data_IF_266303205413
#
_entry.id   IF_266303205413
#
_cell.length_a   1.000
_cell.length_b   1.000
_cell.length_c   1.000
_cell.angle_alpha   90.00
_cell.angle_beta   90.00
_cell.angle_gamma   90.00
#
_symmetry.space_group_name_H-M   'P 1'
#
loop_
_entity.id
_entity.type
_entity.pdbx_description
1 polymer ?
#
# COMPACT_ATOMS: atom_id res chain seq x y z
N UNK A 1 65.83 -20.77 -42.94
CA UNK A 1 65.90 -21.78 -41.46
C UNK A 1 65.46 -21.05 -40.52
N UNK A 2 64.36 -21.41 -39.55
CA UNK A 2 63.39 -22.48 -39.64
C UNK A 2 62.43 -22.18 -38.32
N UNK A 3 61.16 -21.09 -38.35
CA UNK A 3 60.28 -21.37 -37.46
C UNK A 3 59.16 -21.78 -38.04
N UNK A 4 59.58 -23.27 -37.88
CA UNK A 4 58.57 -24.23 -37.70
C UNK A 4 57.71 -24.13 -36.69
N UNK A 5 58.19 -23.43 -35.61
CA UNK A 5 57.15 -23.87 -34.66
C UNK A 5 56.07 -22.15 -34.89
N UNK A 6 56.41 -21.39 -34.81
CA UNK A 6 54.86 -20.74 -35.56
C UNK A 6 54.24 -20.81 -36.70
N UNK A 7 55.17 -22.11 -37.73
CA UNK A 7 53.85 -22.51 -38.38
C UNK A 7 53.13 -23.66 -37.90
N UNK A 8 53.45 -24.39 -37.14
CA UNK A 8 52.91 -25.40 -36.24
C UNK A 8 51.98 -24.83 -35.16
N UNK A 9 51.92 -23.62 -34.34
CA UNK A 9 51.14 -22.63 -34.27
C UNK A 9 49.89 -22.33 -34.36
N UNK A 10 50.06 -21.62 -35.60
CA UNK A 10 49.03 -21.45 -36.53
C UNK A 10 48.08 -22.14 -37.09
N UNK A 11 48.67 -23.74 -37.44
CA UNK A 11 48.11 -25.02 -37.93
C UNK A 11 47.07 -25.19 -36.73
N UNK A 12 47.85 -25.53 -35.27
CA UNK A 12 47.36 -26.06 -34.04
C UNK A 12 46.01 -24.68 -33.74
N UNK A 13 46.02 -23.45 -33.82
CA UNK A 13 44.87 -22.45 -33.83
C UNK A 13 43.90 -22.78 -34.78
N UNK A 14 44.15 -22.82 -36.32
CA UNK A 14 43.25 -23.07 -37.18
C UNK A 14 42.36 -24.76 -36.66
N UNK A 15 43.39 -25.61 -36.32
CA UNK A 15 42.33 -27.11 -35.60
C UNK A 15 41.73 -26.68 -34.27
N UNK A 16 42.16 -25.89 -33.89
CA UNK A 16 41.14 -25.30 -32.09
C UNK A 16 40.15 -24.66 -32.60
N UNK A 17 40.18 -23.54 -33.68
CA UNK A 17 39.07 -23.07 -34.73
C UNK A 17 38.15 -24.28 -35.17
N UNK A 18 38.73 -24.47 -35.87
CA UNK A 18 37.83 -25.50 -36.68
C UNK A 18 36.47 -26.13 -35.74
N UNK A 19 37.63 -26.82 -34.41
CA UNK A 19 36.87 -27.59 -33.45
C UNK A 19 36.21 -26.94 -33.14
N UNK A 20 36.40 -25.75 -32.79
CA UNK A 20 35.39 -24.79 -31.50
C UNK A 20 34.06 -24.88 -32.98
N UNK A 21 34.32 -24.19 -34.35
CA UNK A 21 33.21 -23.62 -34.73
C UNK A 21 32.63 -25.54 -35.38
N UNK A 22 33.27 -26.68 -35.29
CA UNK A 22 32.39 -28.03 -35.72
C UNK A 22 31.92 -28.18 -34.26
N UNK A 23 32.54 -28.22 -32.86
CA UNK A 23 31.28 -28.21 -31.77
C UNK A 23 30.12 -27.15 -31.33
N UNK A 24 30.61 -25.91 -32.14
CA UNK A 24 29.84 -24.95 -32.17
C UNK A 24 28.40 -25.28 -32.83
N UNK A 25 28.67 -25.58 -33.96
CA UNK A 25 28.14 -26.41 -35.30
C UNK A 25 27.06 -27.74 -34.85
N UNK A 26 27.68 -28.77 -34.19
CA UNK A 26 26.96 -29.41 -33.39
C UNK A 26 25.85 -28.98 -32.57
N UNK A 27 26.21 -28.33 -31.53
CA UNK A 27 25.05 -27.83 -30.98
C UNK A 27 24.12 -26.91 -31.32
N UNK A 28 24.14 -26.94 -32.63
CA UNK A 28 22.79 -25.84 -33.24
C UNK A 28 22.25 -27.00 -33.79
N UNK A 29 22.82 -27.99 -34.32
CA UNK A 29 22.46 -29.39 -35.26
C UNK A 29 22.17 -30.75 -34.59
N UNK A 30 21.86 -30.87 -33.54
CA UNK A 30 21.72 -31.75 -32.34
C UNK A 30 19.58 -31.00 -32.12
N UNK A 31 18.69 -31.90 -32.50
CA UNK A 31 17.86 -31.69 -32.12
C UNK A 31 17.47 -32.07 -30.56
N UNK A 32 17.46 -30.61 -30.12
CA UNK A 32 17.14 -30.50 -28.93
C UNK A 32 15.01 -30.76 -28.58
N UNK A 33 14.94 -31.89 -28.09
CA UNK A 33 13.06 -32.02 -27.89
C UNK A 33 13.38 -30.87 -27.01
N UNK A 34 12.98 -29.53 -27.76
CA UNK A 34 12.63 -28.44 -26.46
C UNK A 34 12.42 -27.16 -27.22
N UNK A 35 11.04 -26.30 -27.14
CA UNK A 35 11.15 -24.96 -27.66
C UNK A 35 10.93 -25.12 -28.86
N UNK A 36 10.55 -25.83 -30.05
CA UNK A 36 9.77 -25.16 -31.40
C UNK A 36 8.78 -24.58 -31.14
N UNK A 37 7.84 -24.10 -31.98
CA UNK A 37 6.64 -23.12 -31.24
C UNK A 37 5.48 -24.00 -31.12
N UNK A 38 5.71 -26.00 -30.79
CA UNK A 38 4.85 -26.68 -30.99
C UNK A 38 5.02 -27.44 -29.81
N UNK A 39 5.92 -26.96 -28.94
CA UNK A 39 6.56 -27.53 -27.33
C UNK A 39 5.35 -27.06 -26.69
N UNK A 40 5.21 -27.48 -25.37
CA UNK A 40 4.37 -27.07 -24.13
C UNK A 40 4.91 -26.11 -23.85
N UNK A 41 5.90 -25.15 -24.21
CA UNK A 41 6.17 -23.80 -23.56
C UNK A 41 6.38 -22.91 -24.69
N UNK A 42 5.58 -22.97 -25.85
CA UNK A 42 5.42 -22.10 -27.11
C UNK A 42 4.66 -21.38 -27.16
N UNK A 43 4.91 -19.82 -27.27
CA UNK A 43 3.59 -18.71 -27.00
C UNK A 43 2.85 -18.31 -28.33
N UNK A 44 1.76 -18.16 -27.99
CA UNK A 44 1.12 -17.07 -28.11
C UNK A 44 -0.28 -17.21 -27.27
N UNK A 45 -0.64 -16.14 -26.17
CA UNK A 45 -1.57 -15.94 -25.39
C UNK A 45 -2.85 -15.85 -26.28
N UNK A 46 -2.80 -14.94 -27.29
CA UNK A 46 -3.83 -15.42 -28.16
C UNK A 46 -4.30 -16.22 -29.47
N UNK A 47 -3.52 -17.87 -29.15
CA UNK A 47 -4.02 -18.82 -28.98
C UNK A 47 -4.93 -19.99 -28.25
N UNK A 48 -4.75 -19.64 -26.97
CA UNK A 48 -5.49 -20.29 -25.94
C UNK A 48 -6.86 -19.73 -25.53
N UNK A 49 -7.96 -20.62 -26.29
CA UNK A 49 -9.35 -19.79 -26.22
C UNK A 49 -10.09 -19.26 -25.12
N UNK A 50 -9.05 -19.27 -23.23
CA UNK A 50 -9.35 -18.34 -22.33
C UNK A 50 -9.26 -17.09 -22.75
N UNK A 51 -7.65 -17.10 -23.27
CA UNK A 51 -7.51 -15.96 -23.22
C UNK A 51 -7.70 -14.98 -24.43
N UNK A 52 -8.41 -15.71 -25.77
CA UNK A 52 -9.48 -15.28 -26.63
C UNK A 52 -10.82 -14.55 -26.01
N UNK A 53 -10.92 -15.34 -25.44
CA UNK A 53 -12.30 -14.86 -24.39
C UNK A 53 -12.14 -13.95 -23.63
N UNK A 54 -10.92 -14.08 -22.70
CA UNK A 54 -10.48 -12.86 -21.71
C UNK A 54 -10.48 -11.23 -22.83
N UNK A 55 -10.28 -11.46 -23.95
CA UNK A 55 -9.97 -10.15 -24.76
C UNK A 55 -11.48 -9.50 -25.18
N UNK A 56 -12.71 -10.60 -25.13
CA UNK A 56 -14.09 -10.06 -25.72
C UNK A 56 -14.72 -9.65 -25.00
N UNK A 57 -15.14 -8.44 -25.12
CA UNK A 57 -16.05 -7.34 -24.59
C UNK A 57 -17.71 -7.61 -24.17
N UNK A 58 -17.85 -8.74 -25.08
CA UNK A 58 -18.89 -9.37 -24.64
C UNK A 58 -19.25 -10.20 -23.96
N UNK A 59 -18.15 -11.26 -23.70
CA UNK A 59 -17.55 -12.30 -22.49
C UNK A 59 -17.07 -11.15 -21.14
N UNK A 60 -17.12 -10.57 -21.20
CA UNK A 60 -17.33 -9.56 -19.63
C UNK A 60 -18.13 -10.15 -18.38
N UNK A 61 -17.47 -10.56 -17.53
CA UNK A 61 -18.66 -10.66 -16.30
C UNK A 61 -19.45 -9.29 -15.82
N UNK A 62 -21.04 -9.61 -16.14
CA UNK A 62 -21.26 -8.38 -15.24
C UNK A 62 -22.28 -8.66 -14.49
N UNK A 63 -21.92 -8.43 -13.07
CA UNK A 63 -22.80 -9.01 -11.65
C UNK A 63 -24.22 -8.45 -11.44
N UNK A 64 -25.17 -8.46 -11.71
CA UNK A 64 -26.32 -7.87 -11.14
C UNK A 64 -26.21 -6.97 -9.91
N UNK A 65 -27.40 -5.69 -10.59
CA UNK A 65 -27.39 -4.67 -9.74
C UNK A 65 -27.81 -4.68 -7.69
N UNK A 66 -28.23 -5.88 -7.82
CA UNK A 66 -28.80 -6.43 -6.38
C UNK A 66 -27.78 -7.15 -5.66
N UNK A 67 -27.06 -8.25 -6.39
CA UNK A 67 -25.98 -9.24 -5.94
C UNK A 67 -25.71 -9.04 -4.76
N UNK A 68 -25.29 -8.19 -4.67
CA UNK A 68 -24.22 -7.27 -2.93
C UNK A 68 -25.55 -7.74 -1.71
N UNK A 69 -26.85 -7.73 -1.78
CA UNK A 69 -27.70 -7.62 -1.15
C UNK A 69 -28.18 -9.34 -0.27
N UNK A 70 -27.90 -10.09 -0.96
CA UNK A 70 -27.82 -11.62 -0.49
C UNK A 70 -26.93 -12.57 -0.68
N UNK A 71 -25.28 -11.52 -1.18
CA UNK A 71 -24.08 -12.43 -0.90
C UNK A 71 -23.65 -12.07 0.53
N UNK A 72 -22.75 -13.30 1.02
CA UNK A 72 -22.75 -13.65 1.95
C UNK A 72 -21.22 -13.37 2.35
N UNK A 73 -21.01 -12.38 1.39
CA UNK A 73 -19.09 -11.56 1.21
C UNK A 73 -19.41 -10.65 0.13
N UNK A 74 -18.98 -9.31 0.61
CA UNK A 74 -19.38 -7.96 0.45
C UNK A 74 -17.68 -7.57 -0.46
N UNK A 75 -17.10 -7.72 -1.05
CA UNK A 75 -15.71 -7.35 -1.80
C UNK A 75 -16.60 -7.30 -3.24
N UNK A 76 -15.46 -6.89 -3.78
CA UNK A 76 -15.26 -6.57 -5.09
C UNK A 76 -16.17 -7.71 -6.05
N UNK A 77 -16.20 -9.23 -5.95
CA UNK A 77 -16.95 -9.87 -6.50
C UNK A 77 -18.31 -9.68 -6.92
N UNK A 78 -18.59 -8.80 -5.89
CA UNK A 78 -20.09 -8.37 -6.16
C UNK A 78 -21.00 -7.24 -6.59
N UNK A 79 -19.82 -6.42 -6.88
CA UNK A 79 -20.09 -5.34 -7.29
C UNK A 79 -20.55 -4.78 -9.04
N UNK A 80 -21.83 -4.26 -9.37
CA UNK A 80 -22.31 -4.88 -10.72
C UNK A 80 -21.65 -3.26 -11.40
N UNK A 81 -21.29 -3.47 -12.91
CA UNK A 81 -21.42 -2.96 -13.51
C UNK A 81 -21.70 -1.46 -13.56
N UNK A 82 -20.88 -0.36 -13.48
CA UNK A 82 -21.53 1.10 -13.43
C UNK A 82 -20.53 2.23 -14.44
N UNK A 83 -21.24 3.04 -14.87
CA UNK A 83 -20.86 4.32 -15.78
C UNK A 83 -21.59 4.17 -17.31
N UNK A 84 -21.46 5.25 -17.71
CA UNK A 84 -22.08 5.86 -18.89
C UNK A 84 -21.59 4.96 -19.93
N UNK A 85 -20.66 4.33 -20.02
CA UNK A 85 -19.71 3.88 -21.08
C UNK A 85 -19.36 2.58 -20.75
N UNK A 86 -20.38 1.77 -19.73
CA UNK A 86 -20.37 0.13 -19.62
C UNK A 86 -20.62 -0.50 -20.93
N UNK A 87 -21.45 0.14 -21.67
CA UNK A 87 -21.71 -0.76 -23.01
C UNK A 87 -20.77 -0.13 -24.18
N UNK A 88 -20.19 0.74 -24.16
CA UNK A 88 -19.26 1.24 -25.21
C UNK A 88 -18.27 0.12 -25.50
N UNK A 89 -18.68 -0.92 -26.49
CA UNK A 89 -17.67 -1.98 -26.70
C UNK A 89 -16.38 -1.60 -27.70
N UNK A 90 -15.98 -0.39 -27.79
CA UNK A 90 -14.80 0.27 -28.77
C UNK A 90 -14.11 0.47 -27.55
N UNK A 91 -14.12 1.07 -26.49
CA UNK A 91 -13.86 1.16 -25.16
C UNK A 91 -13.32 0.25 -24.66
N UNK A 92 -14.10 -0.83 -24.72
CA UNK A 92 -14.09 -1.83 -23.12
C UNK A 92 -12.83 -3.27 -24.29
N UNK A 93 -13.40 -3.08 -25.53
CA UNK A 93 -12.00 -3.82 -26.41
C UNK A 93 -10.78 -3.69 -26.56
N UNK A 94 -10.86 -1.91 -26.63
CA UNK A 94 -9.55 -1.02 -26.13
C UNK A 94 -8.69 -1.35 -24.53
N UNK A 95 -9.44 -1.48 -23.83
CA UNK A 95 -9.03 -1.53 -22.45
C UNK A 95 -8.32 -2.57 -22.47
N UNK A 96 -9.72 -4.15 -22.49
CA UNK A 96 -9.15 -5.50 -22.87
C UNK A 96 -7.51 -5.50 -23.41
N UNK A 97 -7.30 -5.05 -24.85
CA UNK A 97 -6.12 -5.08 -25.22
C UNK A 97 -5.17 -4.83 -25.26
N UNK A 98 -4.91 -3.42 -24.19
CA UNK A 98 -4.02 -2.86 -23.58
C UNK A 98 -3.43 -3.53 -22.37
N UNK A 99 -5.00 -4.28 -21.70
CA UNK A 99 -4.40 -4.85 -20.23
C UNK A 99 -3.83 -6.42 -20.90
N UNK A 100 -4.13 -6.71 -22.00
CA UNK A 100 -3.34 -7.98 -22.42
C UNK A 100 -1.70 -7.55 -22.96
N UNK A 101 -1.68 -6.97 -23.62
CA UNK A 101 -0.54 -6.34 -24.15
C UNK A 101 -0.48 -5.08 -24.63
N UNK A 102 0.15 -3.99 -23.45
CA UNK A 102 0.23 -2.33 -23.35
C UNK A 102 0.81 -2.46 -24.53
N UNK A 103 0.66 -1.22 -25.15
CA UNK A 103 1.89 -0.95 -26.04
C UNK A 103 2.95 0.18 -25.58
N UNK A 104 3.97 0.60 -26.23
CA UNK A 104 5.05 1.34 -25.93
C UNK A 104 4.69 2.48 -24.81
N UNK A 105 3.66 3.35 -25.62
CA UNK A 105 2.83 4.68 -24.97
C UNK A 105 2.29 4.50 -24.12
N UNK A 106 2.10 3.23 -23.57
CA UNK A 106 0.99 3.44 -22.78
C UNK A 106 1.95 3.23 -21.07
N UNK A 107 1.58 4.10 -20.04
CA UNK A 107 2.25 3.98 -18.88
C UNK A 107 1.54 2.90 -17.75
N UNK A 108 2.43 2.12 -17.73
CA UNK A 108 1.96 0.80 -16.99
C UNK A 108 2.17 0.89 -15.51
N UNK A 109 1.67 0.72 -14.68
CA UNK A 109 1.90 1.37 -13.12
C UNK A 109 1.08 -0.50 -12.27
N UNK A 110 2.27 -0.39 -10.93
CA UNK A 110 1.20 -1.78 -10.47
C UNK A 110 1.82 -1.69 -8.90
N UNK A 111 0.86 -1.54 -7.89
CA UNK A 111 0.49 -2.11 -6.81
C UNK A 111 2.09 -3.21 -6.43
N UNK A 112 2.78 -2.64 -5.47
CA UNK A 112 4.06 -3.42 -5.07
C UNK A 112 3.39 -4.99 -5.23
N UNK A 113 4.01 -6.29 -5.81
CA UNK A 113 3.97 -7.74 -5.86
C UNK A 113 2.41 -8.01 -6.43
N UNK A 114 1.81 -7.30 -7.19
CA UNK A 114 1.09 -7.25 -8.36
C UNK A 114 1.25 -7.81 -9.37
N UNK A 115 1.07 -9.10 -10.08
CA UNK A 115 1.21 -9.42 -11.29
C UNK A 115 0.78 -8.48 -12.67
N UNK A 116 1.64 -7.79 -13.71
CA UNK A 116 0.82 -6.95 -14.69
C UNK A 116 0.65 -8.04 -16.15
N UNK A 117 0.16 -9.34 -16.11
CA UNK A 117 0.46 -9.77 -16.99
C UNK A 117 -0.97 -9.76 -17.45
N UNK A 118 -1.79 -10.10 -18.56
CA UNK A 118 -2.94 -10.29 -18.88
C UNK A 118 -3.73 -10.75 -18.23
N UNK A 119 -5.55 -10.60 -18.40
CA UNK A 119 -5.99 -11.77 -17.73
C UNK A 119 -5.87 -12.87 -18.08
N UNK A 120 -6.45 -13.71 -16.65
CA UNK A 120 -6.36 -15.39 -16.67
C UNK A 120 -7.66 -16.10 -17.63
N UNK A 121 -8.66 -14.97 -17.97
CA UNK A 121 -10.35 -15.26 -18.16
C UNK A 121 -10.96 -14.05 -18.23
N UNK A 122 -12.22 -13.92 -18.89
CA UNK A 122 -12.89 -12.62 -18.89
C UNK A 122 -13.05 -12.32 -17.58
N UNK A 123 -12.48 -10.75 -17.46
CA UNK A 123 -12.61 -9.82 -16.22
C UNK A 123 -14.14 -9.51 -16.23
N UNK A 124 -14.65 -9.05 -14.43
CA UNK A 124 -15.52 -8.54 -14.38
C UNK A 124 -15.41 -7.01 -14.45
N UNK A 125 -16.66 -6.13 -15.32
CA UNK A 125 -16.42 -5.06 -15.30
C UNK A 125 -17.41 -4.64 -14.43
N UNK A 126 -16.17 -3.51 -13.56
CA UNK A 126 -17.10 -2.96 -12.11
C UNK A 126 -17.67 -0.96 -12.55
N UNK A 127 -16.63 -0.46 -13.56
CA UNK A 127 -17.15 0.75 -13.99
C UNK A 127 -16.25 0.98 -15.75
N UNK A 128 -16.85 1.81 -16.70
CA UNK A 128 -16.57 2.27 -17.54
C UNK A 128 -17.58 3.57 -17.77
N UNK A 129 -16.82 5.13 -17.89
CA UNK A 129 -17.03 6.09 -17.48
C UNK A 129 -16.06 7.29 -17.81
N UNK A 130 -16.62 8.40 -17.80
CA UNK A 130 -16.15 9.87 -18.29
C UNK A 130 -15.76 10.62 -17.15
N UNK A 131 -14.27 10.68 -16.67
CA UNK A 131 -13.90 10.79 -15.39
C UNK A 131 -13.04 12.25 -15.47
N UNK A 132 -13.39 13.14 -15.26
CA UNK A 132 -12.48 14.27 -15.40
C UNK A 132 -12.26 15.12 -16.93
N UNK A 133 -11.64 14.57 -17.76
CA UNK A 133 -11.02 14.55 -19.00
C UNK A 133 -10.18 13.19 -19.86
N UNK A 134 -10.93 12.00 -18.73
CA UNK A 134 -10.04 10.75 -18.89
C UNK A 134 -11.82 9.87 -19.34
N UNK A 135 -11.40 8.85 -20.16
CA UNK A 135 -12.65 7.90 -20.54
C UNK A 135 -11.80 7.07 -19.48
N UNK A 136 -12.38 6.23 -18.30
CA UNK A 136 -11.87 4.95 -17.04
C UNK A 136 -12.24 3.69 -17.48
N UNK A 137 -11.84 2.68 -17.43
CA UNK A 137 -12.47 1.67 -17.27
C UNK A 137 -12.25 0.78 -16.25
N UNK A 138 -12.57 0.31 -15.11
CA UNK A 138 -12.14 -0.36 -14.15
C UNK A 138 -12.95 -1.90 -14.21
N UNK A 139 -11.71 -2.82 -14.58
CA UNK A 139 -11.97 -4.39 -14.70
C UNK A 139 -11.49 -5.30 -12.99
N UNK A 140 -11.84 -5.81 -12.67
CA UNK A 140 -11.42 -6.83 -11.50
C UNK A 140 -11.30 -8.55 -11.81
N UNK A 141 -10.45 -9.43 -12.00
CA UNK A 141 -9.82 -10.71 -12.49
C UNK A 141 -10.11 -12.00 -11.48
N UNK A 142 -10.60 -11.68 -10.29
CA UNK A 142 -10.81 -12.29 -9.25
C UNK A 142 -10.06 -12.28 -8.05
N UNK A 143 -8.32 -11.40 -8.47
CA UNK A 143 -7.35 -11.33 -7.64
C UNK A 143 -6.56 -9.90 -7.78
N UNK A 144 -7.24 -9.08 -9.27
CA UNK A 144 -6.43 -7.59 -8.92
C UNK A 144 -7.36 -6.80 -9.87
N UNK A 145 -7.25 -5.39 -9.90
CA UNK A 145 -8.38 -4.63 -10.16
C UNK A 145 -6.94 -4.06 -11.29
N UNK A 146 -7.79 -3.85 -12.70
CA UNK A 146 -6.94 -3.31 -13.40
C UNK A 146 -7.78 -1.86 -13.74
N UNK A 147 -7.36 -1.00 -14.07
CA UNK A 147 -7.44 0.33 -14.16
C UNK A 147 -6.74 1.22 -15.42
N UNK A 148 -8.07 0.72 -16.42
CA UNK A 148 -7.75 1.26 -17.69
C UNK A 148 -8.08 3.29 -17.94
N UNK A 149 -7.48 4.41 -18.41
CA UNK A 149 -7.45 5.57 -18.57
C UNK A 149 -6.99 6.02 -19.65
N UNK A 150 -7.50 6.37 -20.94
CA UNK A 150 -7.28 6.77 -21.92
C UNK A 150 -7.78 8.67 -22.09
N UNK A 151 -7.30 9.41 -22.51
CA UNK A 151 -7.95 11.25 -22.80
C UNK A 151 -9.11 11.09 -23.60
N UNK A 152 -10.10 11.91 -23.12
CA UNK A 152 -11.80 11.88 -23.70
C UNK A 152 -11.31 12.20 -25.14
N UNK A 153 -9.43 12.87 -25.45
CA UNK A 153 -9.60 13.53 -27.34
C UNK A 153 -8.57 12.60 -27.80
N UNK A 154 -8.58 11.15 -27.69
CA UNK A 154 -7.58 10.31 -28.13
C UNK A 154 -7.27 9.27 -27.10
N UNK A 155 -6.03 8.67 -27.58
CA UNK A 155 -5.84 7.23 -26.72
C UNK A 155 -4.44 7.96 -26.55
N UNK A 156 -3.24 9.02 -26.69
CA UNK A 156 -1.88 9.20 -26.30
C UNK A 156 -1.79 9.66 -24.94
N UNK A 157 -1.01 8.84 -24.28
CA UNK A 157 -0.82 9.34 -22.81
C UNK A 157 -2.04 8.39 -21.79
N UNK A 158 -2.20 7.31 -22.44
CA UNK A 158 -2.97 6.25 -21.83
C UNK A 158 -2.32 5.57 -21.02
N UNK A 159 -3.27 5.17 -19.57
CA UNK A 159 -2.44 4.34 -18.22
C UNK A 159 -3.02 3.11 -18.37
N UNK A 160 -2.27 2.34 -17.52
CA UNK A 160 -2.86 0.94 -17.13
C UNK A 160 -2.23 0.51 -15.99
N UNK A 161 -3.11 0.84 -14.63
CA UNK A 161 -2.39 0.54 -13.27
C UNK A 161 -3.09 -1.05 -12.98
N UNK A 162 -2.34 -1.46 -11.99
CA UNK A 162 -2.67 -2.74 -12.01
C UNK A 162 -2.75 -2.74 -9.72
N UNK A 163 -3.78 -2.91 -9.49
CA UNK A 163 -3.66 -3.06 -7.69
C UNK A 163 -4.20 -4.64 -7.00
N UNK A 164 -3.28 -5.02 -6.33
CA UNK A 164 -3.42 -6.54 -5.79
C UNK A 164 -4.86 -6.10 -4.98
N UNK A 165 -5.60 -7.68 -4.88
CA UNK A 165 -7.15 -6.21 -3.65
C UNK A 165 -7.64 -8.00 -2.90
N UNK A 166 -6.51 -9.16 -3.46
CA UNK A 166 -6.98 -10.55 -2.87
C UNK A 166 -7.47 -11.02 -1.43
N UNK A 167 -8.50 -11.26 -0.53
CA UNK A 167 -9.08 -11.02 0.34
C UNK A 167 -9.37 -10.16 1.19
N UNK A 168 -9.84 -9.08 0.23
CA UNK A 168 -10.29 -7.70 0.96
C UNK A 168 -11.57 -7.96 1.30
N UNK A 169 -11.46 -7.31 2.25
CA UNK A 169 -12.63 -7.41 3.80
C UNK A 169 -13.62 -6.38 3.10
N UNK A 170 -14.96 -6.46 3.45
CA UNK A 170 -15.73 -5.32 3.39
C UNK A 170 -15.54 -3.95 3.17
N UNK A 171 -14.92 -3.38 4.68
CA UNK A 171 -13.77 -2.35 5.16
C UNK A 171 -13.29 -2.11 3.80
N UNK A 172 -12.33 -2.91 3.23
CA UNK A 172 -11.25 -2.58 1.97
C UNK A 172 -11.84 -2.57 0.99
N UNK A 173 -12.88 -3.24 0.58
CA UNK A 173 -13.42 -2.78 -0.62
C UNK A 173 -14.55 -2.30 -1.07
N UNK A 174 -14.80 -1.02 -0.37
CA UNK A 174 -15.80 -0.05 -0.27
C UNK A 174 -15.31 1.46 -1.14
N UNK A 175 -13.92 1.24 -1.80
CA UNK A 175 -13.68 2.06 -2.57
C UNK A 175 -12.90 2.71 -3.92
N UNK A 176 -12.65 2.67 -4.97
CA UNK A 176 -11.78 2.70 -5.90
C UNK A 176 -11.23 3.91 -6.37
N UNK A 177 -10.08 4.56 -6.11
CA UNK A 177 -9.95 5.43 -7.16
C UNK A 177 -10.01 6.03 -8.87
N UNK A 178 -10.90 6.20 -9.65
CA UNK A 178 -11.08 6.72 -10.73
C UNK A 178 -10.30 7.27 -11.39
N UNK A 179 -9.41 8.43 -10.69
CA UNK A 179 -8.80 9.36 -10.99
C UNK A 179 -8.20 10.55 -10.15
N UNK A 180 -7.19 11.14 -10.30
CA UNK A 180 -6.78 12.17 -9.75
C UNK A 180 -6.12 13.11 -10.55
N UNK A 181 -6.78 14.40 -10.82
CA UNK A 181 -6.63 15.50 -11.51
C UNK A 181 -6.71 16.60 -10.74
N UNK A 182 -6.13 17.64 -11.06
CA UNK A 182 -5.86 18.72 -10.64
C UNK A 182 -6.18 19.14 -8.60
N UNK A 183 -4.97 18.48 -8.27
CA UNK A 183 -4.99 18.11 -7.11
C UNK A 183 -6.12 17.44 -6.25
N UNK A 184 -7.38 16.86 -7.19
CA UNK A 184 -8.38 16.61 -6.44
C UNK A 184 -8.12 14.48 -6.56
N UNK A 185 -9.33 14.22 -6.35
CA UNK A 185 -9.30 12.57 -6.40
C UNK A 185 -11.12 12.26 -6.59
N UNK A 186 -11.70 11.56 -7.34
CA UNK A 186 -12.19 10.59 -7.47
C UNK A 186 -12.69 9.29 -7.41
N UNK A 187 -13.75 8.62 -6.29
CA UNK A 187 -13.90 7.17 -6.23
C UNK A 187 -15.06 6.49 -6.64
N UNK A 188 -14.63 5.74 -7.12
CA UNK A 188 -16.06 4.33 -7.36
C UNK A 188 -15.96 3.78 -6.03
N UNK A 189 -17.73 4.03 -5.16
CA UNK A 189 -17.98 3.64 -4.14
C UNK A 189 -18.73 2.18 -4.06
N UNK A 190 -18.38 1.07 -3.31
CA UNK A 190 -19.39 0.06 -3.73
C UNK A 190 -20.95 0.20 -3.36
N UNK A 191 -21.61 -0.47 -3.64
CA UNK A 191 -22.74 -0.51 -4.06
C UNK A 191 -23.35 -0.65 -2.66
N UNK A 192 -23.30 -1.06 -1.48
CA UNK A 192 -23.66 -0.85 -0.32
C UNK A 192 -22.88 0.29 0.57
N UNK A 193 -22.24 0.95 0.25
CA UNK A 193 -22.18 2.47 1.20
C UNK A 193 -23.05 3.70 0.78
N UNK A 194 -23.38 4.11 1.54
CA UNK A 194 -24.83 4.82 1.59
C UNK A 194 -25.22 6.26 2.21
N UNK A 195 -23.57 6.75 2.62
CA UNK A 195 -22.81 8.24 2.89
C UNK A 195 -21.40 8.30 2.29
N UNK A 196 -21.12 9.31 1.69
CA UNK A 196 -19.55 9.43 1.41
C UNK A 196 -19.75 11.03 2.10
N UNK A 197 -18.52 11.06 2.42
CA UNK A 197 -17.78 12.56 2.77
C UNK A 197 -16.40 12.68 2.44
N UNK A 198 -15.51 13.89 3.19
CA UNK A 198 -14.40 14.31 3.31
C UNK A 198 -14.25 14.96 4.58
N UNK A 199 -12.94 13.94 5.49
CA UNK A 199 -12.57 14.53 6.48
C UNK A 199 -11.12 15.39 6.45
N UNK A 200 -10.85 16.59 6.78
CA UNK A 200 -9.43 16.70 7.36
C UNK A 200 -9.39 15.67 8.72
N UNK A 201 -7.73 15.04 8.75
CA UNK A 201 -7.64 14.40 9.68
C UNK A 201 -6.89 14.98 10.68
N UNK A 202 -6.15 15.81 10.44
CA UNK A 202 -5.50 16.99 11.55
C UNK A 202 -6.49 18.08 12.34
N UNK A 203 -7.74 18.01 11.64
CA UNK A 203 -8.67 18.78 12.16
C UNK A 203 -10.08 17.56 12.72
N UNK A 204 -9.78 17.11 13.68
CA UNK A 204 -10.76 16.10 14.30
C UNK A 204 -11.62 16.76 15.03
N UNK A 205 -12.47 17.79 15.49
CA UNK A 205 -13.38 18.25 15.61
C UNK A 205 -14.46 19.29 14.50
N UNK A 206 -13.35 19.45 13.24
CA UNK A 206 -14.08 20.25 12.14
C UNK A 206 -15.75 20.05 11.23
N UNK A 207 -15.62 18.59 11.94
CA UNK A 207 -16.70 17.47 11.27
C UNK A 207 -16.15 17.36 9.82
N UNK A 208 -17.45 16.54 9.03
CA UNK A 208 -17.07 16.17 7.94
C UNK A 208 -18.18 17.05 6.67
N UNK A 209 -17.41 16.79 5.37
CA UNK A 209 -18.06 17.93 4.36
C UNK A 209 -18.51 16.69 3.50
N UNK A 210 -19.93 16.60 2.70
CA UNK A 210 -20.60 15.41 2.46
C UNK A 210 -20.09 15.44 0.80
N UNK A 211 -19.62 14.53 0.25
CA UNK A 211 -19.54 14.37 -0.97
C UNK A 211 -20.34 13.73 -1.66
N UNK A 212 -21.11 14.46 -2.85
CA UNK A 212 -22.62 13.90 -3.43
C UNK A 212 -21.77 12.78 -4.02
N UNK A 213 -22.48 11.09 -4.15
CA UNK A 213 -22.73 10.81 -5.50
C UNK A 213 -23.19 10.69 -6.08
N UNK A 214 -23.02 10.61 -7.69
CA UNK A 214 -23.79 10.45 -8.93
C UNK A 214 -23.03 9.32 -9.40
N UNK A 215 -24.20 8.10 -9.79
CA UNK A 215 -23.76 6.61 -10.10
C UNK A 215 -22.89 5.95 -9.51
N UNK A 216 -22.52 6.33 -8.20
CA UNK A 216 -22.06 5.60 -7.15
C UNK A 216 -20.43 6.06 -7.48
N UNK A 217 -20.07 7.38 -8.30
CA UNK A 217 -19.01 8.58 -8.33
C UNK A 217 -19.11 9.33 -7.63
N UNK A 218 -18.08 9.84 -6.53
CA UNK A 218 -17.79 10.81 -5.49
C UNK A 218 -18.21 11.85 -6.79
N UNK A 219 -18.27 13.44 -6.30
CA UNK A 219 -17.90 14.55 -6.22
C UNK A 219 -16.56 14.66 -6.23
N UNK A 220 -15.32 15.44 -6.47
CA UNK A 220 -13.99 15.74 -5.84
C UNK A 220 -13.75 15.71 -4.76
N UNK A 221 -12.90 15.30 -4.25
CA UNK A 221 -11.95 15.13 -2.95
C UNK A 221 -10.74 15.75 -2.74
N UNK A 222 -10.22 16.71 -1.89
CA UNK A 222 -9.01 17.61 -2.36
C UNK A 222 -7.54 16.00 -1.87
N UNK A 223 -7.15 15.85 -2.59
CA UNK A 223 -6.24 14.79 -2.91
C UNK A 223 -4.90 15.05 -1.91
N UNK A 224 -4.63 13.86 -0.82
CA UNK A 224 -3.61 13.95 0.11
C UNK A 224 -2.04 13.92 -0.47
N UNK A 225 -2.16 13.04 -1.39
CA UNK A 225 -0.85 12.83 -2.57
C UNK A 225 0.05 13.90 -3.01
N UNK A 226 -0.58 14.68 -3.39
CA UNK A 226 0.05 15.12 -4.44
C UNK A 226 0.32 17.16 -3.61
N UNK A 227 0.29 16.65 -2.46
CA UNK A 227 1.06 18.02 -1.50
C UNK A 227 2.41 18.14 -1.44
N UNK A 228 2.37 19.60 -2.29
CA UNK A 228 4.33 20.07 -1.72
C UNK A 228 4.24 21.16 -1.32
N UNK A 229 4.77 20.46 -0.08
CA UNK A 229 5.44 21.99 1.23
C UNK A 229 4.63 20.95 2.73
N UNK A 230 4.68 22.08 3.58
CA UNK A 230 4.37 21.50 5.00
C UNK A 230 2.98 21.03 5.03
N UNK A 231 2.78 19.99 5.74
CA UNK A 231 1.54 19.34 5.86
C UNK A 231 0.70 19.86 6.85
N UNK A 232 -0.61 20.88 6.25
CA UNK A 232 -1.22 21.81 6.85
C UNK A 232 -2.75 21.25 7.00
N UNK A 233 -2.92 20.13 6.14
CA UNK A 233 -4.62 19.03 5.99
C UNK A 233 -3.76 17.67 5.47
N UNK A 234 -5.17 16.61 6.14
CA UNK A 234 -5.15 15.66 5.22
C UNK A 234 -6.30 14.74 5.52
N UNK A 235 -6.52 15.04 3.91
CA UNK A 235 -8.41 14.84 3.59
C UNK A 235 -8.70 12.91 3.48
N UNK A 236 -8.93 12.70 4.44
CA UNK A 236 -9.50 11.44 3.95
C UNK A 236 -11.05 10.99 3.93
N UNK A 237 -11.47 9.96 3.02
CA UNK A 237 -12.92 9.52 2.90
C UNK A 237 -13.50 9.09 3.66
N UNK A 238 -14.51 9.36 4.17
CA UNK A 238 -15.55 9.23 5.33
C UNK A 238 -16.37 8.10 4.63
N UNK A 239 -16.90 6.70 4.50
CA UNK A 239 -17.95 6.05 4.22
C UNK A 239 -18.62 5.48 5.09
N UNK A 240 -20.06 5.31 5.20
CA UNK A 240 -21.20 4.74 5.81
C UNK A 240 -21.61 4.07 5.28
N UNK A 241 -22.17 2.65 5.96
CA UNK A 241 -22.78 1.67 5.29
C UNK A 241 -23.58 1.02 6.52
N UNK A 242 -24.05 -0.11 6.77
CA UNK A 242 -24.40 -1.23 7.87
C UNK A 242 -23.75 -1.38 8.87
N UNK A 243 -22.81 -1.56 8.40
CA UNK A 243 -21.64 -1.90 9.51
C UNK A 243 -20.71 -0.70 10.55
N UNK A 244 -20.90 0.41 10.00
CA UNK A 244 -20.98 1.56 10.93
C UNK A 244 -19.86 2.70 9.64
N UNK A 245 -19.55 3.51 10.19
CA UNK A 245 -18.33 4.95 9.35
C UNK A 245 -17.15 4.19 9.65
N UNK A 246 -16.04 4.19 8.05
CA UNK A 246 -14.79 4.13 8.47
C UNK A 246 -13.93 5.47 7.63
N UNK A 247 -12.64 5.69 7.48
CA UNK A 247 -11.89 6.50 7.01
C UNK A 247 -11.02 5.63 6.49
N UNK A 248 -11.04 6.33 4.84
CA UNK A 248 -9.67 5.70 4.04
C UNK A 248 -8.98 6.73 3.60
N UNK A 249 -7.99 6.22 3.45
CA UNK A 249 -6.63 7.34 3.11
C UNK A 249 -6.15 7.14 1.74
N UNK A 250 -6.11 8.14 1.16
CA UNK A 250 -5.51 7.88 -0.36
C UNK A 250 -4.03 7.91 0.08
N UNK A 251 -3.16 6.69 -0.74
CA UNK A 251 -1.96 6.23 0.00
C UNK A 251 -1.19 6.29 -1.80
N UNK A 252 -1.50 6.74 -2.46
CA UNK A 252 -1.10 7.03 -4.03
C UNK A 252 -1.52 5.69 -4.97
N UNK A 253 -2.53 4.40 -4.24
CA UNK A 253 -2.51 3.44 -4.77
C UNK A 253 -3.86 3.47 -5.45
N UNK A 254 -4.80 2.51 -6.23
CA UNK A 254 -5.87 2.33 -6.92
C UNK A 254 -6.75 1.94 -5.72
N UNK A 255 -6.20 1.31 -4.21
CA UNK A 255 -7.38 1.07 -3.48
C UNK A 255 -7.00 1.80 -2.72
N UNK A 256 -7.55 2.87 -1.53
CA UNK A 256 -7.09 3.93 -0.62
C UNK A 256 -7.04 3.00 0.55
N UNK A 257 -6.27 3.20 1.99
CA UNK A 257 -5.96 2.54 2.75
C UNK A 257 -7.05 2.77 3.90
N UNK A 258 -7.16 1.98 4.41
CA UNK A 258 -8.56 1.58 5.62
C UNK A 258 -7.45 2.19 7.06
N UNK A 259 -7.98 3.19 7.52
CA UNK A 259 -7.75 3.61 8.86
C UNK A 259 -7.86 2.99 9.25
N UNK A 260 -7.73 2.12 10.65
CA UNK A 260 -8.34 1.91 12.07
C UNK A 260 -7.06 2.40 13.42
N UNK A 261 -7.76 2.21 14.90
CA UNK A 261 -7.15 2.77 15.85
C UNK A 261 -6.99 1.09 17.11
N UNK A 262 -6.29 1.41 18.01
CA UNK A 262 -6.31 0.38 19.01
C UNK A 262 -5.20 -0.72 18.95
N UNK A 263 -5.40 -1.83 19.74
CA UNK A 263 -4.17 -2.98 20.16
C UNK A 263 -4.51 -3.80 19.01
N UNK A 264 -3.18 -4.31 18.58
CA UNK A 264 -2.90 -4.72 17.18
C UNK A 264 -3.80 -6.47 17.36
N UNK A 265 -4.50 -7.05 16.79
CA UNK A 265 -5.89 -8.27 16.41
C UNK A 265 -6.37 -8.08 17.22
N UNK A 266 -7.39 -6.15 17.71
CA UNK A 266 -8.46 -5.96 17.85
C UNK A 266 -8.23 -4.40 17.66
N UNK A 267 -7.96 -4.00 16.25
CA UNK A 267 -8.11 -3.09 15.73
C UNK A 267 -9.86 -2.73 15.58
N UNK A 268 -10.36 -1.13 15.91
CA UNK A 268 -11.75 -0.48 15.45
C UNK A 268 -11.24 0.59 14.12
N UNK A 269 -13.07 1.20 14.00
CA UNK A 269 -12.56 2.20 13.25
C UNK A 269 -12.22 3.60 13.61
N UNK A 270 -11.56 4.10 12.92
CA UNK A 270 -10.74 5.48 13.26
C UNK A 270 -12.19 6.46 13.27
N UNK A 271 -13.22 6.23 12.66
CA UNK A 271 -14.28 7.33 12.63
C UNK A 271 -14.79 7.77 13.60
N UNK A 272 -14.59 7.30 15.10
CA UNK A 272 -15.02 7.96 16.78
C UNK A 272 -14.30 8.98 16.99
N UNK A 273 -14.79 9.96 17.64
CA UNK A 273 -14.12 11.35 18.02
C UNK A 273 -12.88 10.67 18.94
N UNK A 274 -12.75 9.48 19.66
CA UNK A 274 -11.09 9.29 20.10
C UNK A 274 -9.82 8.96 19.80
N UNK A 275 -10.79 8.11 18.15
CA UNK A 275 -9.78 7.35 17.47
C UNK A 275 -9.18 8.73 16.30
N UNK A 276 -9.94 9.53 16.09
CA UNK A 276 -10.00 10.54 15.46
C UNK A 276 -8.59 11.86 16.19
N UNK A 277 -9.01 11.82 17.33
CA UNK A 277 -8.35 12.72 18.54
C UNK A 277 -6.84 11.88 18.19
N UNK A 278 -6.94 10.60 18.51
CA UNK A 278 -5.24 10.32 18.20
C UNK A 278 -4.74 10.40 17.17
N UNK A 279 -5.40 9.71 15.57
CA UNK A 279 -4.88 10.10 14.33
C UNK A 279 -4.28 11.84 14.18
N UNK A 280 -5.03 12.27 14.50
CA UNK A 280 -4.72 13.99 14.31
C UNK A 280 -3.42 14.46 14.41
N UNK A 281 -2.43 14.38 15.43
CA UNK A 281 -1.22 14.47 15.65
C UNK A 281 -0.17 13.93 14.19
N UNK A 282 -0.79 12.96 13.53
CA UNK A 282 0.28 11.61 12.96
C UNK A 282 -0.60 11.74 11.71
N UNK A 283 -1.61 12.21 11.71
CA UNK A 283 -1.94 12.71 9.59
C UNK A 283 -1.01 12.48 9.14
N UNK A 284 -0.24 13.64 9.41
CA UNK A 284 0.88 13.73 8.22
C UNK A 284 1.79 12.52 8.24
N UNK A 285 2.24 11.91 9.26
CA UNK A 285 2.80 10.81 8.88
C UNK A 285 2.56 9.34 7.93
N UNK A 286 1.71 9.73 7.89
CA UNK A 286 0.83 8.78 6.52
C UNK A 286 1.44 8.87 5.15
N UNK A 287 2.01 10.09 4.78
CA UNK A 287 3.50 10.40 3.31
C UNK A 287 4.32 9.20 3.47
N UNK A 288 5.19 8.95 4.69
CA UNK A 288 5.88 7.97 4.77
C UNK A 288 5.17 6.62 4.59
N UNK A 289 3.97 6.59 4.37
CA UNK A 289 3.41 4.76 4.15
C UNK A 289 2.80 4.81 2.58
N UNK A 290 2.98 5.71 1.72
CA UNK A 290 3.15 6.03 -0.05
C UNK A 290 3.50 4.95 -0.46
N UNK A 291 2.57 4.32 -1.54
CA UNK A 291 3.15 3.66 -2.82
C UNK A 291 3.77 2.41 -2.54
N UNK A 292 3.38 1.64 -1.32
CA UNK A 292 3.98 0.50 -0.62
C UNK A 292 2.38 -0.68 -0.80
N UNK A 293 1.36 -0.78 -1.87
CA UNK A 293 0.32 -1.33 -1.29
C UNK A 293 -0.07 -1.68 -0.22
N UNK A 294 -0.32 -0.18 0.59
CA UNK A 294 -1.09 -0.62 2.12
C UNK A 294 -2.59 -0.94 1.61
N UNK A 295 -3.27 -1.64 2.41
CA UNK A 295 -4.36 -1.90 2.77
C UNK A 295 -5.21 -1.59 3.98
N UNK A 296 -4.86 -1.15 5.12
CA UNK A 296 -4.64 -0.88 6.30
C UNK A 296 -3.45 -0.25 6.79
N UNK A 297 -3.86 0.61 7.62
CA UNK A 297 -2.92 1.42 8.89
C UNK A 297 -3.86 1.73 9.71
N UNK A 298 -3.18 0.78 10.86
CA UNK A 298 -3.01 1.32 12.27
C UNK A 298 -2.35 2.31 12.96
N UNK A 299 -3.42 3.07 14.17
CA UNK A 299 -2.68 3.66 15.05
C UNK A 299 -2.94 3.19 16.20
N UNK A 300 -1.87 2.65 17.17
CA UNK A 300 -2.03 1.95 18.48
C UNK A 300 -1.80 2.98 19.54
N UNK A 301 -2.30 4.17 20.39
CA UNK A 301 -1.79 4.69 21.83
C UNK A 301 -1.31 3.48 22.61
N UNK A 302 -0.06 3.38 22.95
CA UNK A 302 0.63 2.18 23.31
C UNK A 302 0.91 2.32 25.25
N UNK A 303 1.49 3.63 25.30
CA UNK A 303 2.02 4.42 26.74
C UNK A 303 1.63 5.68 26.56
N UNK A 304 1.01 5.97 28.20
CA UNK A 304 1.44 7.44 27.96
C UNK A 304 2.64 7.49 29.29
N UNK A 305 3.10 9.02 28.86
CA UNK A 305 4.79 9.11 29.89
C UNK A 305 4.49 10.60 30.63
N UNK A 306 4.63 10.47 32.07
CA UNK A 306 4.57 11.39 32.72
C UNK A 306 6.23 11.72 32.45
N UNK A 307 6.05 13.25 31.81
CA UNK A 307 7.34 13.88 31.37
C UNK A 307 8.07 14.33 33.11
N UNK A 308 9.40 14.00 33.06
CA UNK A 308 10.60 15.01 34.00
C UNK A 308 10.25 16.90 34.20
N UNK A 309 10.61 17.01 35.33
CA UNK A 309 10.59 18.73 35.18
C UNK A 309 9.34 19.42 35.30
N UNK A 310 8.08 18.51 35.71
CA UNK A 310 6.98 19.10 35.38
C UNK A 310 6.33 19.47 33.82
N UNK A 311 6.72 18.71 32.86
CA UNK A 311 6.98 18.82 31.43
C UNK A 311 5.60 18.13 31.09
N UNK A 312 4.41 17.56 31.64
CA UNK A 312 3.31 16.98 31.59
C UNK A 312 3.21 15.98 31.12
N UNK A 313 2.31 15.37 30.64
CA UNK A 313 2.37 14.12 29.95
C UNK A 313 2.17 13.75 28.43
N UNK A 314 3.25 13.20 27.79
CA UNK A 314 3.66 12.65 26.65
C UNK A 314 2.93 11.41 26.06
N UNK A 315 2.38 11.39 24.80
CA UNK A 315 1.81 10.12 24.39
C UNK A 315 2.80 9.54 23.50
N UNK A 316 2.61 8.35 23.59
CA UNK A 316 3.34 7.30 22.38
C UNK A 316 2.29 6.25 21.23
N UNK A 317 2.27 5.97 20.49
CA UNK A 317 1.91 5.72 19.29
C UNK A 317 2.31 4.79 18.33
N UNK A 318 2.13 3.92 17.84
CA UNK A 318 2.18 3.11 16.95
C UNK A 318 1.70 3.12 16.14
N UNK A 319 2.05 3.48 14.87
CA UNK A 319 1.41 3.55 13.37
C UNK A 319 2.25 2.34 12.72
N UNK A 320 1.62 1.21 12.17
CA UNK A 320 1.58 0.22 11.26
C UNK A 320 0.63 0.01 10.13
N UNK A 321 1.58 0.24 8.72
CA UNK A 321 0.53 -0.17 7.83
C UNK A 321 1.27 -1.30 7.39
N UNK A 322 0.22 -2.43 7.28
CA UNK A 322 -0.07 -3.64 6.64
C UNK A 322 -0.50 -3.52 4.97
N UNK A 323 0.21 -4.43 4.24
CA UNK A 323 0.15 -4.38 2.83
C UNK A 323 -0.62 -5.62 2.50
N UNK A 324 -1.52 -5.63 0.83
CA UNK A 324 -1.75 -6.60 0.59
C UNK A 324 -1.19 -7.84 0.32
N UNK A 325 0.22 -7.51 -0.10
CA UNK A 325 1.40 -8.77 -0.24
C UNK A 325 1.34 -9.13 0.96
N UNK A 326 1.08 -9.18 2.22
CA UNK A 326 1.78 -9.38 3.84
C UNK A 326 3.13 -9.18 4.04
N UNK A 327 3.61 -8.70 3.02
CA UNK A 327 5.38 -8.40 3.00
C UNK A 327 5.47 -6.52 2.83
N UNK A 328 6.61 -5.84 3.45
CA UNK A 328 6.53 -4.57 2.97
C UNK A 328 6.45 -3.76 3.79
N UNK A 329 5.39 -4.07 5.16
CA UNK A 329 5.08 -3.48 6.35
C UNK A 329 6.21 -2.14 6.95
N UNK A 330 5.71 -1.27 7.19
CA UNK A 330 6.35 0.19 7.63
C UNK A 330 5.49 0.24 8.94
N UNK A 331 6.57 0.26 10.32
CA UNK A 331 5.79 0.84 11.23
C UNK A 331 6.71 2.06 11.95
N UNK A 332 6.19 2.73 12.78
CA UNK A 332 6.57 3.97 13.55
C UNK A 332 6.09 3.74 14.63
N UNK A 333 7.09 4.14 15.58
CA UNK A 333 6.91 4.71 17.16
C UNK A 333 6.66 5.97 17.12
N UNK A 334 5.93 6.95 17.57
CA UNK A 334 6.25 8.56 17.48
C UNK A 334 6.04 8.50 18.91
N UNK A 335 6.35 9.72 19.16
CA UNK A 335 6.22 10.50 20.39
C UNK A 335 5.36 11.84 20.53
N UNK A 336 4.52 11.77 21.66
CA UNK A 336 4.10 13.62 21.34
C UNK A 336 4.04 13.88 22.19
N UNK A 337 4.15 15.81 22.57
CA UNK A 337 5.15 16.12 24.00
C UNK A 337 3.51 16.72 24.32
N UNK A 338 3.41 17.26 25.45
CA UNK A 338 1.87 17.91 26.02
C UNK A 338 1.76 19.02 24.98
N UNK A 339 1.02 19.73 24.53
CA UNK A 339 0.14 20.47 24.03
C UNK A 339 0.70 20.69 22.45
N UNK A 340 1.58 19.61 22.03
CA UNK A 340 2.25 19.72 20.73
C UNK A 340 1.24 18.92 19.52
N UNK A 341 1.27 20.42 18.75
CA UNK A 341 0.60 19.67 17.34
C UNK A 341 0.86 18.45 16.66
N UNK A 342 2.09 18.05 16.65
CA UNK A 342 2.43 16.95 15.72
C UNK A 342 3.10 15.93 16.93
N UNK A 343 2.72 14.65 16.33
CA UNK A 343 3.74 13.17 17.33
C UNK A 343 5.23 13.74 16.16
N UNK A 344 6.40 13.60 16.64
CA UNK A 344 7.94 12.92 16.22
C UNK A 344 7.87 11.63 15.88
N UNK A 345 8.35 11.08 14.55
CA UNK A 345 8.90 10.06 14.74
C UNK A 345 10.21 9.52 15.49
N UNK A 346 9.97 8.61 16.62
CA UNK A 346 11.22 8.33 17.38
C UNK A 346 11.77 7.11 17.08
N UNK A 347 11.53 6.37 16.06
CA UNK A 347 11.73 4.90 15.47
C UNK A 347 10.90 4.31 14.21
N UNK A 348 11.36 4.20 13.35
CA UNK A 348 10.73 3.37 12.42
C UNK A 348 11.73 2.06 12.24
N UNK A 349 10.96 0.96 11.29
CA UNK A 349 10.90 -0.21 10.83
C UNK A 349 10.16 -0.89 9.55
N UNK A 350 10.98 -1.32 8.76
CA UNK A 350 9.72 -2.27 7.76
C UNK A 350 10.64 -3.49 8.24
N UNK A 351 9.35 -4.46 7.46
CA UNK A 351 9.04 -5.80 7.75
C UNK A 351 9.46 -6.70 8.84
N UNK A 352 9.08 -5.49 10.04
CA UNK A 352 9.37 -6.43 11.11
C UNK A 352 7.75 -6.55 11.59
N UNK A 353 7.34 -7.68 12.86
CA UNK A 353 5.97 -7.88 13.23
C UNK A 353 5.38 -7.10 14.35
N UNK A 354 6.59 -6.19 14.75
CA UNK A 354 6.05 -4.97 16.23
C UNK A 354 5.14 -4.17 15.38
N UNK A 355 4.38 -4.07 16.83
CA UNK A 355 3.16 -3.51 16.62
C UNK A 355 1.82 -4.03 15.38
N UNK A 356 2.30 -5.38 15.24
CA UNK A 356 1.42 -6.35 14.52
C UNK A 356 0.59 -7.41 15.21
N UNK A 357 -0.40 -7.54 14.72
CA UNK A 357 -1.59 -8.95 15.07
C UNK A 357 -0.25 -10.30 15.77
N UNK A 358 0.70 -10.25 15.18
CA UNK A 358 1.29 -11.50 15.19
C UNK A 358 2.55 -11.16 16.60
N UNK A 359 2.90 -9.83 16.88
CA UNK A 359 3.64 -9.38 18.04
C UNK A 359 2.87 -7.68 17.94
N UNK A 360 2.39 -8.33 19.24
CA UNK A 360 1.41 -6.77 19.68
C UNK A 360 2.16 -5.87 20.79
N UNK A 361 3.97 -5.77 20.48
CA UNK A 361 4.55 -5.17 21.48
C UNK A 361 5.44 -4.31 21.04
N UNK A 362 6.06 -3.05 21.68
CA UNK A 362 7.05 -2.42 20.92
C UNK A 362 7.81 -1.82 21.80
N UNK A 363 8.71 -1.25 21.81
CA UNK A 363 9.47 -0.55 22.67
C UNK A 363 10.47 0.86 21.64
N UNK A 364 10.12 1.92 22.19
CA UNK A 364 11.10 2.91 21.37
C UNK A 364 11.33 4.10 22.16
N UNK A 365 12.33 5.07 21.88
CA UNK A 365 12.93 5.88 22.80
C UNK A 365 13.25 7.44 21.62
N UNK A 366 13.00 8.42 22.67
CA UNK A 366 13.18 9.81 22.15
C UNK A 366 13.83 10.46 22.88
N UNK A 367 14.98 11.51 22.48
CA UNK A 367 15.30 11.92 23.56
C UNK A 367 14.87 13.53 23.14
N UNK A 368 14.95 13.81 24.54
CA UNK A 368 13.81 14.84 24.77
C UNK A 368 14.59 15.72 26.21
N UNK A 369 14.17 17.52 25.40
CA UNK A 369 14.72 18.90 26.24
C UNK A 369 13.51 19.11 27.06
N UNK A 370 14.10 19.16 28.28
CA UNK A 370 12.56 19.89 29.05
C UNK A 370 12.70 21.42 29.10
N UNK A 371 11.44 21.84 29.50
CA UNK A 371 11.47 23.19 29.16
C UNK A 371 12.55 24.22 30.19
N UNK A 372 13.68 23.27 31.41
CA UNK A 372 13.81 24.04 32.20
C UNK A 372 15.93 23.49 31.55
N UNK A 373 15.46 22.88 30.21
CA UNK A 373 16.70 23.03 29.29
C UNK A 373 17.58 21.36 29.57
N UNK A 374 16.96 20.64 30.73
CA UNK A 374 17.71 19.28 30.56
C UNK A 374 17.08 18.21 29.90
N UNK A 375 18.43 17.08 29.18
CA UNK A 375 18.10 16.83 28.43
C UNK A 375 18.21 15.32 28.94
N UNK A 376 16.66 14.82 28.36
CA UNK A 376 16.50 13.04 28.92
C UNK A 376 16.28 12.28 27.86
N UNK A 377 16.78 11.24 27.69
CA UNK A 377 16.40 10.18 27.50
C UNK A 377 15.18 9.40 27.92
N UNK A 378 13.66 9.23 27.28
CA UNK A 378 12.86 8.60 27.31
C UNK A 378 12.63 7.91 26.21
N UNK A 379 12.10 6.52 27.23
CA UNK A 379 11.62 5.30 26.15
C UNK A 379 10.47 5.01 26.70
N UNK A 380 9.40 3.84 25.85
CA UNK A 380 8.38 3.32 26.58
C UNK A 380 8.12 2.49 25.76
N UNK A 381 8.06 1.20 26.27
CA UNK A 381 6.47 -0.06 25.58
C UNK A 381 5.93 -0.43 26.24
N UNK A 382 5.04 -1.08 25.33
CA UNK A 382 3.71 -1.16 25.37
C UNK A 382 3.27 -2.12 26.86
N UNK A 383 2.24 -1.85 27.28
CA UNK A 383 1.14 -2.24 28.33
C UNK A 383 2.22 -3.68 28.90
N UNK A 384 2.58 -4.66 28.15
CA UNK A 384 3.01 -5.77 28.66
C UNK A 384 4.86 -5.61 28.65
N UNK A 385 5.20 -4.57 28.77
CA UNK A 385 6.72 -4.35 29.40
C UNK A 385 7.07 -4.58 30.69
N UNK A 386 7.43 -5.37 31.32
CA UNK A 386 7.87 -5.44 33.05
C UNK A 386 8.96 -4.50 32.93
N UNK A 387 9.95 -4.15 32.32
CA UNK A 387 11.22 -3.82 32.72
C UNK A 387 12.14 -3.00 30.95
N UNK A 388 12.96 -2.05 31.64
CA UNK A 388 13.23 -1.01 30.25
C UNK A 388 14.64 -0.53 30.71
N UNK A 389 15.38 -1.27 30.04
CA UNK A 389 17.07 -0.70 30.12
C UNK A 389 17.38 -0.01 29.06
N UNK A 390 18.39 1.27 28.97
CA UNK A 390 19.43 1.33 27.79
C UNK A 390 20.82 1.64 28.59
N UNK A 391 21.33 1.16 27.48
CA UNK A 391 22.92 0.93 27.27
C UNK A 391 23.99 2.09 26.35
N UNK A 392 24.95 2.07 26.58
CA UNK A 392 25.21 3.19 25.27
C UNK A 392 25.89 4.26 26.60
N UNK A 393 25.77 5.49 25.24
CA UNK A 393 26.15 7.09 25.54
C UNK A 393 24.95 7.30 26.95
N UNK A 394 23.89 6.59 27.14
CA UNK A 394 23.47 6.93 28.70
C UNK A 394 22.89 5.37 28.73
N UNK A 395 22.89 5.07 30.23
CA UNK A 395 22.70 3.95 30.70
C UNK A 395 21.84 4.36 32.37
N UNK A 396 20.79 3.08 31.67
CA UNK A 396 19.54 3.51 33.36
C UNK A 396 19.19 2.41 32.77
N UNK A 397 17.88 1.93 34.17
CA UNK A 397 17.05 0.81 34.02
C UNK A 397 15.66 1.43 34.70
N UNK A 398 14.48 0.79 34.58
CA UNK A 398 13.32 1.00 35.56
C UNK A 398 12.42 -0.22 35.32
N UNK A 399 12.10 -0.37 36.00
CA UNK A 399 10.49 -1.59 36.27
C UNK A 399 9.55 -0.66 35.88
N UNK A 400 8.57 -1.51 34.81
CA UNK A 400 7.47 -1.05 34.09
C UNK A 400 7.94 -1.18 32.22
N UNK A 401 6.72 -0.56 32.12
CA UNK A 401 7.22 0.05 30.67
C UNK A 401 7.46 1.50 30.14
N UNK A 402 8.26 2.26 31.49
CA UNK A 402 8.27 3.38 30.79
C UNK A 402 9.92 3.78 31.81
N UNK A 403 10.74 4.64 30.55
CA UNK A 403 11.89 4.92 31.23
C UNK A 403 12.42 6.80 31.28
N UNK A 404 12.91 6.77 32.06
CA UNK A 404 13.07 8.78 31.61
C UNK A 404 14.78 8.53 32.74
N UNK A 405 15.78 8.82 31.94
CA UNK A 405 17.49 9.33 32.39
C UNK A 405 17.90 10.07 31.92
N UNK A 406 18.35 10.99 32.50
CA UNK A 406 19.17 12.49 32.60
C UNK A 406 20.01 11.98 31.15
N UNK A 407 20.52 12.37 30.13
CA UNK A 407 21.10 12.54 28.99
C UNK A 407 21.64 13.77 28.67
N UNK A 408 22.97 13.64 27.98
CA UNK A 408 23.53 14.68 27.10
C UNK A 408 22.88 14.89 25.49
N UNK A 409 22.63 16.20 25.40
CA UNK A 409 22.34 16.53 23.93
C UNK A 409 23.19 15.44 22.67
N UNK A 410 22.30 15.08 21.76
CA UNK A 410 23.04 14.29 20.61
C UNK A 410 23.26 12.56 21.27
N UNK A 411 22.71 12.33 22.60
CA UNK A 411 23.28 10.92 23.59
C UNK A 411 22.30 9.99 22.72
N UNK A 412 23.13 8.82 22.05
CA UNK A 412 22.82 7.78 21.33
C UNK A 412 22.11 6.41 22.58
N UNK A 413 21.24 5.62 22.45
CA UNK A 413 21.28 4.67 23.57
C UNK A 413 20.39 3.67 22.95
N UNK A 414 20.96 2.17 22.86
CA UNK A 414 20.48 0.70 23.12
C UNK A 414 19.49 0.83 23.98
N UNK A 415 18.35 0.64 23.30
CA UNK A 415 17.21 -0.25 24.44
C UNK A 415 16.58 -1.28 24.22
N UNK A 416 16.52 -2.03 25.22
CA UNK A 416 16.22 -3.33 25.62
C UNK A 416 15.03 -3.24 26.59
N UNK A 417 13.83 -4.53 26.39
CA UNK A 417 13.23 -4.17 27.48
C UNK A 417 12.69 -5.97 27.72
N UNK A 418 11.72 -6.16 28.77
CA UNK A 418 11.76 -7.04 28.84
C UNK A 418 10.08 -7.56 29.07
N UNK A 419 9.37 -8.40 28.47
CA UNK A 419 7.95 -8.35 28.41
C UNK A 419 7.78 -9.01 30.04
N UNK A 420 6.28 -9.39 30.79
CA UNK A 420 5.76 -9.88 31.99
C UNK A 420 6.03 -11.32 31.50
N UNK A 421 6.13 -11.81 30.35
CA UNK A 421 6.89 -12.72 29.87
C UNK A 421 7.69 -13.34 29.93
N UNK A 422 8.45 -12.53 30.55
CA UNK A 422 10.20 -12.76 30.42
C UNK A 422 10.60 -12.66 29.29
N UNK A 423 10.27 -12.97 27.96
CA UNK A 423 10.75 -12.39 26.53
C UNK A 423 11.56 -10.76 26.75
N UNK A 424 12.39 -11.14 26.22
CA UNK A 424 13.37 -10.13 25.72
C UNK A 424 12.64 -9.61 24.18
N UNK A 425 12.57 -7.93 24.60
CA UNK A 425 12.35 -7.35 22.96
C UNK A 425 13.83 -6.23 23.30
N UNK A 426 13.77 -6.01 21.84
CA UNK A 426 14.98 -4.37 21.51
C UNK A 426 14.22 -3.23 20.96
N UNK A 427 14.74 -1.86 21.19
CA UNK A 427 13.95 -0.75 20.74
C UNK A 427 14.02 -1.06 19.06
N UNK A 428 12.31 -0.64 18.82
CA UNK A 428 12.59 -0.53 16.82
C UNK A 428 13.31 0.18 16.48
N UNK A 429 13.47 -0.27 15.41
CA UNK A 429 14.82 0.01 14.65
C UNK A 429 14.83 -0.65 13.03
#
# INVERSE_FOLDING_TARGET
PTDLMRRRQHLKAALAAAAAVAVCGALLGLPGDGWGPDGAAAPAYAENPSARAALDPAQLTRVPATAWEAASRNDFSVWPARGGLAHDTALLRRALAVWARPGETVRVSATPGTPSGGPAGPPQLLYAGLVDNARVVILYDGLRIARYAEPKDGTEGAALDFARVDGATPGEASAIVLGRADGNVRYLLAPWVTKAAERDLLKPGSGAMDLTPTSGVTSPLAGSVQQNGSCTSWNVLELTDRSGTRLLSDLGELVPARLTTGRPGAPHEASGAEALRTWAPYACSLGVMRSAGVRTVNAWAYADQRLPDAGGAAQWVCTRAETWRGGGTRVLAQFRTPGGTYGAVAAQAENVPACGPRDPNVLAGVLWKSGTGSWYLLAAGGRNTASISATGAVSGSARGNLLAVKAKDGARAGLKGTLNSGRAINGLR
#
